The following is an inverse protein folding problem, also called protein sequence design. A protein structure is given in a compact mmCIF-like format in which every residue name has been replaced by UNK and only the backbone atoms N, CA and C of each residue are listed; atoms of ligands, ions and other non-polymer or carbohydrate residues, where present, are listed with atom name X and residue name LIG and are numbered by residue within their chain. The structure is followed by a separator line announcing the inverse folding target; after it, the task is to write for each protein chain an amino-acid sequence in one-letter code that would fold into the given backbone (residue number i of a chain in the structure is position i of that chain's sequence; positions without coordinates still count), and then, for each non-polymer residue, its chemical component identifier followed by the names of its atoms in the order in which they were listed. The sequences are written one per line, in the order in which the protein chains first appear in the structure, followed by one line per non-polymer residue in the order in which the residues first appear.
data_IF_027862799014
#
_entry.id   IF_027862799014
#
_cell.length_a   1.000
_cell.length_b   1.000
_cell.length_c   1.000
_cell.angle_alpha   90.00
_cell.angle_beta   90.00
_cell.angle_gamma   90.00
#
_symmetry.space_group_name_H-M   'P 1'
#
loop_
_entity.id
_entity.type
_entity.pdbx_description
1 polymer ?
#
# COMPACT_ATOMS: atom_id res chain seq x y z
N UNK A 1 18.71 -11.47 -13.91
CA UNK A 1 17.01 -11.65 -14.46
C UNK A 1 16.43 -12.89 -14.51
N UNK A 2 15.73 -13.17 -13.78
CA UNK A 2 15.22 -14.52 -13.42
C UNK A 2 14.88 -15.11 -15.23
N UNK A 3 15.30 -16.55 -14.92
CA UNK A 3 15.27 -17.59 -16.02
C UNK A 3 13.86 -17.82 -16.16
N UNK A 4 12.92 -17.64 -15.34
CA UNK A 4 11.64 -18.28 -15.08
C UNK A 4 10.41 -17.74 -15.93
N UNK A 5 10.51 -19.01 -16.93
CA UNK A 5 9.22 -18.23 -18.17
C UNK A 5 7.89 -18.72 -17.36
N UNK A 6 7.04 -17.43 -17.46
CA UNK A 6 5.53 -17.64 -16.93
C UNK A 6 4.76 -18.19 -17.48
N UNK A 7 4.91 -18.64 -18.89
CA UNK A 7 3.88 -19.32 -19.84
C UNK A 7 3.52 -20.22 -19.47
N UNK A 8 2.51 -21.13 -19.39
CA UNK A 8 2.12 -21.80 -18.94
C UNK A 8 1.78 -22.26 -17.67
N UNK A 9 2.47 -21.46 -16.74
CA UNK A 9 2.47 -21.87 -15.31
C UNK A 9 0.77 -21.96 -14.74
N UNK A 10 0.65 -22.41 -13.99
CA UNK A 10 -0.49 -22.19 -13.18
C UNK A 10 -0.17 -21.92 -11.43
N UNK A 11 -1.29 -21.28 -11.08
CA UNK A 11 -1.11 -21.06 -9.96
C UNK A 11 -2.21 -21.93 -8.87
N UNK A 12 -1.35 -22.79 -7.88
CA UNK A 12 -2.10 -24.09 -7.09
C UNK A 12 -2.40 -23.59 -6.17
N UNK A 13 -2.98 -22.38 -5.76
CA UNK A 13 -3.56 -21.92 -4.47
C UNK A 13 -4.43 -20.63 -4.43
N UNK A 14 -4.99 -19.86 -3.68
CA UNK A 14 -5.51 -18.41 -3.34
C UNK A 14 -7.23 -18.96 -3.92
N UNK A 15 -6.89 -17.65 -4.40
CA UNK A 15 -8.33 -17.12 -4.78
C UNK A 15 -8.38 -17.65 -6.46
N UNK A 16 -7.35 -17.37 -7.08
CA UNK A 16 -7.15 -17.61 -9.03
C UNK A 16 -6.58 -19.36 -8.94
N UNK A 17 -6.88 -19.83 -8.01
CA UNK A 17 -6.34 -21.52 -7.98
C UNK A 17 -6.63 -22.03 -9.60
N UNK A 18 -5.76 -22.45 -10.23
CA UNK A 18 -6.10 -22.72 -11.29
C UNK A 18 -5.86 -22.10 -12.50
N UNK A 19 -5.69 -21.06 -12.07
CA UNK A 19 -5.83 -19.92 -13.60
C UNK A 19 -4.21 -19.58 -14.02
N UNK A 20 -4.01 -19.46 -15.12
CA UNK A 20 -2.56 -19.02 -15.53
C UNK A 20 -2.07 -17.55 -14.90
N UNK A 21 -0.53 -17.98 -14.55
CA UNK A 21 -0.30 -16.65 -14.31
C UNK A 21 0.16 -15.24 -15.24
N UNK A 22 -0.34 -15.29 -16.43
CA UNK A 22 -0.71 -14.69 -17.50
C UNK A 22 -1.55 -13.90 -17.85
N UNK A 23 -2.88 -14.96 -16.78
CA UNK A 23 -4.24 -14.11 -16.45
C UNK A 23 -4.43 -13.98 -15.61
N UNK A 24 -3.32 -13.70 -14.32
CA UNK A 24 -3.86 -13.03 -13.19
C UNK A 24 -3.78 -11.65 -12.86
N UNK A 25 -4.90 -10.90 -11.84
CA UNK A 25 -4.47 -9.24 -11.93
C UNK A 25 -3.38 -8.61 -11.89
N UNK A 26 -2.87 -7.46 -12.23
CA UNK A 26 -1.41 -6.89 -11.75
C UNK A 26 -1.82 -6.51 -10.24
N UNK A 27 -2.54 -6.51 -9.90
CA UNK A 27 -2.84 -6.20 -8.18
C UNK A 27 -2.06 -7.77 -7.42
N UNK A 28 -2.96 -9.05 -7.90
CA UNK A 28 -2.79 -10.16 -7.77
C UNK A 28 -1.07 -10.53 -7.24
N UNK A 29 -0.73 -10.08 -8.52
CA UNK A 29 0.77 -10.16 -8.54
C UNK A 29 1.14 -9.58 -7.54
N UNK A 30 1.41 -8.46 -7.73
CA UNK A 30 2.02 -7.44 -6.70
C UNK A 30 2.02 -7.72 -5.32
N UNK A 31 0.49 -8.57 -4.54
CA UNK A 31 0.33 -9.01 -3.45
C UNK A 31 1.14 -10.39 -3.49
N UNK A 32 1.36 -10.87 -4.06
CA UNK A 32 2.31 -12.15 -4.32
C UNK A 32 3.91 -11.76 -4.06
N UNK A 33 4.73 -11.00 -4.56
CA UNK A 33 5.15 -10.47 -4.58
C UNK A 33 5.89 -9.78 -3.03
N UNK A 34 5.27 -9.26 -2.55
CA UNK A 34 5.41 -8.27 -1.30
C UNK A 34 4.74 -8.89 -0.62
N UNK A 35 4.43 -9.98 -0.07
CA UNK A 35 4.00 -11.15 0.65
C UNK A 35 4.87 -12.24 0.55
N UNK A 36 6.14 -12.11 -0.40
CA UNK A 36 6.62 -13.69 -1.17
C UNK A 36 5.65 -15.07 -0.44
N UNK A 37 4.69 -14.66 -1.44
CA UNK A 37 3.71 -15.74 -1.25
C UNK A 37 4.23 -16.82 -1.86
N UNK A 38 3.66 -18.07 -1.78
CA UNK A 38 4.05 -19.47 -2.90
C UNK A 38 4.55 -19.00 -4.03
N UNK A 39 5.11 -19.53 -4.74
CA UNK A 39 4.89 -19.07 -6.04
C UNK A 39 5.00 -17.78 -6.62
N UNK A 40 5.86 -16.67 -5.61
CA UNK A 40 5.93 -15.56 -5.70
C UNK A 40 7.31 -15.00 -7.00
N UNK A 41 8.21 -15.83 -7.16
CA UNK A 41 9.19 -15.59 -8.01
C UNK A 41 8.44 -15.98 -9.62
N UNK A 42 7.71 -16.45 -9.38
CA UNK A 42 6.68 -16.93 -10.81
C UNK A 42 5.89 -15.51 -11.20
N UNK A 43 5.26 -14.63 -9.90
CA UNK A 43 4.17 -13.75 -10.37
C UNK A 43 5.40 -12.53 -10.63
N UNK A 44 6.78 -12.46 -10.10
CA UNK A 44 7.68 -11.53 -10.36
C UNK A 44 8.00 -11.35 -12.03
N UNK A 45 8.42 -12.72 -12.63
CA UNK A 45 8.95 -12.60 -13.77
C UNK A 45 7.68 -12.27 -15.04
N UNK A 46 6.04 -12.69 -14.52
CA UNK A 46 5.21 -12.10 -15.51
C UNK A 46 4.86 -10.60 -14.91
N UNK A 47 5.34 -9.87 -13.66
CA UNK A 47 5.23 -8.80 -13.43
C UNK A 47 6.26 -7.91 -14.42
N UNK A 48 7.59 -8.58 -14.35
CA UNK A 48 8.33 -7.82 -15.20
C UNK A 48 8.16 -7.79 -16.55
N UNK A 49 7.79 -9.03 -17.27
CA UNK A 49 7.37 -9.48 -18.27
C UNK A 49 6.22 -8.21 -19.07
N UNK A 50 5.24 -7.73 -18.14
CA UNK A 50 4.21 -6.96 -18.65
C UNK A 50 4.64 -5.40 -18.21
N UNK A 51 5.99 -5.18 -18.09
CA UNK A 51 6.63 -3.92 -17.69
C UNK A 51 5.82 -2.87 -16.94
N UNK A 52 5.43 -3.36 -16.06
CA UNK A 52 4.45 -2.69 -14.67
C UNK A 52 5.55 -2.31 -13.30
N UNK A 53 5.32 -0.79 -12.93
CA UNK A 53 6.42 -0.33 -12.10
C UNK A 53 5.56 -1.15 -10.05
N UNK A 54 6.63 -1.57 -9.60
CA UNK A 54 6.65 -1.67 -8.63
C UNK A 54 6.54 -0.68 -7.62
N UNK A 55 5.23 0.10 -6.96
CA UNK A 55 5.22 1.21 -5.86
C UNK A 55 5.80 1.15 -4.94
N UNK A 56 6.49 2.44 -4.76
CA UNK A 56 7.11 2.91 -3.62
C UNK A 56 6.38 2.63 -2.73
N UNK A 57 5.30 2.68 -2.06
CA UNK A 57 3.76 2.44 -1.07
C UNK A 57 3.03 2.16 -1.93
N UNK A 58 2.46 0.88 -1.46
CA UNK A 58 1.17 0.63 -1.59
C UNK A 58 -0.08 1.18 -0.79
N UNK A 59 -0.88 1.51 -1.09
CA UNK A 59 -1.69 2.48 -0.66
C UNK A 59 -3.02 2.09 -1.10
N UNK A 60 -3.59 1.22 0.09
CA UNK A 60 -4.89 0.92 -0.06
C UNK A 60 -5.86 1.83 -0.19
N UNK A 61 -7.45 1.51 -1.06
CA UNK A 61 -8.41 2.30 -0.97
C UNK A 61 -9.26 2.71 0.33
N UNK A 62 -9.14 1.65 1.20
CA UNK A 62 -9.59 2.34 2.36
C UNK A 62 -8.69 3.36 3.01
N UNK A 63 -7.08 3.60 2.99
CA UNK A 63 -6.29 4.47 3.38
C UNK A 63 -6.70 5.67 2.81
N UNK A 64 -7.12 6.14 1.30
CA UNK A 64 -7.63 7.00 0.38
C UNK A 64 -8.96 7.52 0.85
N UNK A 65 -9.72 6.85 1.04
CA UNK A 65 -11.22 7.26 1.34
C UNK A 65 -10.83 8.06 2.88
N UNK A 66 -10.23 7.33 3.70
CA UNK A 66 -9.67 7.74 4.86
C UNK A 66 -9.08 9.15 4.97
N UNK A 67 -8.33 9.37 3.77
CA UNK A 67 -7.36 10.44 3.92
C UNK A 67 -7.86 11.88 3.29
N UNK A 68 -9.17 11.85 2.37
CA UNK A 68 -10.08 12.42 1.61
C UNK A 68 -10.93 12.81 2.63
N UNK A 69 -11.68 12.32 3.72
CA UNK A 69 -12.17 12.66 4.90
C UNK A 69 -11.85 13.09 5.99
N UNK A 70 -10.64 12.38 6.64
CA UNK A 70 -9.86 12.73 7.66
C UNK A 70 -8.92 14.07 7.81
N UNK A 71 -8.67 13.93 6.71
CA UNK A 71 -6.66 14.50 7.04
C UNK A 71 -6.53 15.33 5.42
N UNK A 72 -7.89 15.52 4.95
CA UNK A 72 -7.74 16.72 4.09
C UNK A 72 -7.46 18.15 4.08
N UNK A 73 -7.30 18.39 5.52
CA UNK A 73 -6.91 19.87 5.79
C UNK A 73 -5.17 19.78 6.00
N UNK A 74 -4.74 18.79 6.77
CA UNK A 74 -3.33 18.57 7.00
C UNK A 74 -2.88 17.96 5.12
N UNK A 75 -3.35 17.63 4.52
CA UNK A 75 -2.87 17.51 2.89
C UNK A 75 -2.62 18.99 2.50
N UNK A 76 -3.84 19.45 2.87
CA UNK A 76 -3.39 20.92 2.01
C UNK A 76 -2.49 21.78 2.62
N UNK A 77 -2.33 21.66 3.75
CA UNK A 77 -1.45 22.59 4.53
C UNK A 77 0.01 21.93 4.36
N UNK A 78 -0.01 20.86 3.81
CA UNK A 78 1.75 20.01 4.12
C UNK A 78 2.18 19.39 2.63
N UNK A 79 1.04 19.60 1.55
CA UNK A 79 1.71 18.89 0.54
C UNK A 79 2.69 20.24 -0.18
N UNK A 80 3.26 19.85 -1.04
CA UNK A 80 4.26 20.33 -1.99
C UNK A 80 3.22 21.26 -3.47
N UNK A 81 3.97 22.14 -4.25
CA UNK A 81 3.36 22.27 -5.27
C UNK A 81 2.85 21.04 -6.30
N UNK A 82 1.97 21.09 -6.82
CA UNK A 82 1.39 20.39 -7.81
C UNK A 82 1.29 18.84 -7.11
N UNK A 83 1.40 18.52 -5.73
CA UNK A 83 1.08 17.36 -5.12
C UNK A 83 -0.25 16.59 -4.51
N UNK A 84 -0.50 15.90 -5.62
CA UNK A 84 -1.85 15.39 -5.43
C UNK A 84 -1.72 14.24 -4.44
N UNK A 85 -3.04 14.08 -3.62
CA UNK A 85 -3.40 13.20 -2.45
C UNK A 85 -2.86 11.60 -2.11
N UNK A 86 -2.34 11.14 -3.69
CA UNK A 86 -1.78 9.51 -3.63
C UNK A 86 -0.19 10.53 -3.72
N UNK A 87 0.12 10.82 -4.30
CA UNK A 87 1.58 10.91 -4.45
C UNK A 87 2.34 11.65 -2.97
N UNK A 88 1.44 12.54 -2.36
CA UNK A 88 1.24 12.92 -1.18
C UNK A 88 1.40 11.98 -0.10
N UNK A 89 0.67 11.02 -0.05
CA UNK A 89 0.36 9.85 0.91
C UNK A 89 1.27 8.90 0.83
N UNK A 90 2.24 8.92 -0.41
CA UNK A 90 3.17 7.76 -0.38
C UNK A 90 4.25 8.72 0.00
N UNK A 91 4.67 9.73 0.00
CA UNK A 91 5.94 10.37 0.80
C UNK A 91 5.47 10.38 2.12
N UNK A 92 4.12 11.25 3.00
CA UNK A 92 3.82 11.14 4.28
C UNK A 92 4.36 9.59 4.45
N UNK A 93 4.18 8.41 4.16
CA UNK A 93 4.07 7.03 4.59
C UNK A 93 5.63 7.12 4.50
N UNK A 94 6.37 6.78 4.19
CA UNK A 94 8.02 6.88 3.50
C UNK A 94 8.63 7.55 4.91
N UNK A 95 8.72 8.79 4.82
CA UNK A 95 8.82 10.18 5.77
C UNK A 95 8.14 9.79 7.10
N UNK A 96 7.13 9.08 7.77
CA UNK A 96 6.48 8.32 8.98
C UNK A 96 7.38 7.16 9.19
N UNK A 97 7.70 6.37 8.31
CA UNK A 97 8.87 4.71 8.61
C UNK A 97 9.76 5.33 9.20
N UNK A 98 10.48 6.54 8.56
CA UNK A 98 11.82 7.02 8.52
C UNK A 98 12.18 7.89 10.24
N UNK A 99 10.82 8.95 10.80
CA UNK A 99 11.15 9.46 11.91
C UNK A 99 9.76 9.94 12.33
N UNK A 100 8.68 9.09 12.23
CA UNK A 100 7.45 8.76 13.10
C UNK A 100 7.92 8.12 14.40
N UNK A 101 6.88 8.61 14.89
CA UNK A 101 6.59 7.87 16.49
C UNK A 101 5.78 6.74 16.41
N UNK A 102 6.82 5.55 16.67
CA UNK A 102 5.95 4.49 16.81
C UNK A 102 5.33 4.14 18.69
N UNK A 103 3.77 3.95 18.41
CA UNK A 103 2.98 3.86 19.25
C UNK A 103 3.09 2.61 19.27
N UNK A 104 2.88 2.17 21.04
CA UNK A 104 2.19 0.35 21.24
C UNK A 104 1.06 -0.40 20.84
N UNK A 105 0.26 0.21 20.12
CA UNK A 105 -0.47 -0.35 19.08
C UNK A 105 -0.31 -0.55 17.75
N UNK A 106 1.49 -0.77 16.92
CA UNK A 106 1.65 -0.73 16.18
C UNK A 106 1.27 -0.10 14.90
N UNK A 107 0.90 1.35 15.07
CA UNK A 107 0.61 2.09 14.38
C UNK A 107 1.85 3.33 14.71
N UNK A 108 2.01 4.43 13.60
CA UNK A 108 3.09 5.49 13.55
C UNK A 108 2.34 6.80 13.53
N UNK A 109 3.15 7.38 14.61
CA UNK A 109 2.42 8.62 14.71
C UNK A 109 3.39 9.89 13.83
N UNK A 110 2.64 10.43 12.83
CA UNK A 110 3.35 11.38 12.18
C UNK A 110 2.51 12.23 11.61
N UNK A 111 2.89 13.81 11.65
CA UNK A 111 2.25 15.17 11.43
C UNK A 111 1.13 15.29 11.59
N UNK A 112 0.54 14.85 12.96
CA UNK A 112 -0.79 14.97 13.38
C UNK A 112 -1.86 13.69 12.98
N UNK A 113 -0.75 13.15 12.32
CA UNK A 113 -1.75 11.55 11.92
C UNK A 113 -1.58 10.57 12.54
N UNK A 114 -2.25 8.73 12.50
CA UNK A 114 -1.71 7.91 13.02
C UNK A 114 -1.87 7.25 11.66
N UNK A 115 -0.87 6.44 10.85
CA UNK A 115 -0.94 5.27 9.93
C UNK A 115 -0.68 4.46 10.66
N UNK A 116 -1.40 3.37 9.86
CA UNK A 116 -1.29 2.06 9.97
C UNK A 116 -0.31 1.34 8.76
N UNK A 117 0.86 0.99 8.75
CA UNK A 117 1.08 0.53 7.73
C UNK A 117 1.72 -1.08 7.96
N UNK A 118 1.40 -1.72 6.84
CA UNK A 118 2.29 -3.18 6.72
C UNK A 118 3.38 -3.01 6.61
N UNK A 119 3.88 -4.05 6.88
CA UNK A 119 5.61 -4.31 6.65
C UNK A 119 5.35 -5.23 5.42
N UNK A 120 6.22 -4.92 3.97
CA UNK A 120 6.28 -5.44 3.13
C UNK A 120 7.47 -6.28 2.45
N UNK A 121 7.73 -7.57 1.90
CA UNK A 121 9.19 -7.82 1.66
C UNK A 121 9.48 -6.66 0.33
N UNK A 122 9.03 -5.87 -0.34
CA UNK A 122 9.48 -5.18 -1.45
C UNK A 122 9.15 -3.93 -1.16
N UNK A 123 8.17 -3.56 -0.57
CA UNK A 123 7.28 -2.10 -0.26
C UNK A 123 6.59 -2.19 0.71
N UNK A 124 6.16 -0.94 1.47
CA UNK A 124 4.97 -0.54 2.83
C UNK A 124 3.73 -0.77 2.03
N UNK A 125 3.02 -1.11 2.78
CA UNK A 125 1.28 -0.74 2.65
C UNK A 125 1.03 0.20 3.70
N UNK A 126 0.48 1.41 3.22
CA UNK A 126 -0.48 2.38 3.81
C UNK A 126 -1.88 1.57 4.35
N UNK A 127 -2.11 1.36 4.94
CA UNK A 127 -3.50 0.34 5.25
C UNK A 127 -4.99 1.22 5.78
N UNK A 128 -4.42 2.45 6.35
CA UNK A 128 -5.28 3.57 6.64
C UNK A 128 -4.68 4.79 7.54
N UNK A 129 -5.58 5.68 7.79
CA UNK A 129 -4.82 7.09 7.88
C UNK A 129 -6.13 7.70 9.11
N UNK A 130 -5.10 8.48 10.27
CA UNK A 130 -6.35 8.78 11.36
C UNK A 130 -5.78 10.31 11.34
N UNK A 131 -6.83 11.16 12.09
CA UNK A 131 -6.11 12.43 12.59
C UNK A 131 -6.06 11.77 13.74
N UNK A 132 -5.19 12.81 14.52
CA UNK A 132 -5.00 12.60 16.24
C UNK A 132 -5.44 13.64 16.54
N UNK A 133 -6.42 13.24 17.52
CA UNK A 133 -7.42 14.05 18.38
C UNK A 133 -8.71 14.39 17.85
N UNK A 134 -9.13 13.24 16.60
CA UNK A 134 -10.47 13.50 16.32
C UNK A 134 -10.99 12.40 17.09
N UNK A 135 -12.13 13.38 18.24
CA UNK A 135 -13.26 13.09 18.45
C UNK A 135 -14.60 12.93 17.56
N UNK A 136 -15.37 11.98 17.30
CA UNK A 136 -16.79 11.91 16.90
C UNK A 136 -17.22 12.39 18.05
N UNK A 137 -17.24 13.88 17.87
CA UNK A 137 -18.21 14.59 18.44
C UNK A 137 -20.03 14.45 18.19
N UNK A 138 -20.80 13.76 18.47
CA UNK A 138 -21.89 13.82 18.25
C UNK A 138 -22.43 14.89 19.36
N UNK A 139 -22.96 16.54 18.46
CA UNK A 139 -23.97 16.98 19.22
C UNK A 139 -24.77 16.85 19.41
N UNK A 140 -25.39 16.14 20.75
CA UNK A 140 -26.51 15.77 20.97
C UNK A 140 -26.91 17.38 21.09
N UNK A 141 -28.36 17.64 19.93
CA UNK A 141 -28.87 18.89 20.53
C UNK A 141 -30.40 17.99 21.18
#
# INVERSE_FOLDING_TARGET
MSDIDPHGQTIDYGKHRGELFTRLPVSYLRWMINEKAPQWEIAKAEFERRGDTMPKVEISGHAIDRASLRVRKIWHETRGEDEGLYSWLQRMTLEAIEHGERLECGKIKYQGMKLAIGEGAEFPTLKTVMRIGGRGGKAKA
#
